data_IF_015511616196
#
_entry.id   IF_015511616196
#
_cell.length_a   1.000
_cell.length_b   1.000
_cell.length_c   1.000
_cell.angle_alpha   90.00
_cell.angle_beta   90.00
_cell.angle_gamma   90.00
#
_symmetry.space_group_name_H-M   'P 1'
#
loop_
_entity.id
_entity.type
_entity.pdbx_description
1 polymer ?
#
# COMPACT_ATOMS: atom_id res chain seq x y z
N UNK A 1 -16.92 -11.64 10.03
CA UNK A 1 -16.21 -10.14 9.84
C UNK A 1 -16.82 -9.07 10.07
N UNK A 2 -17.35 -8.39 10.24
CA UNK A 2 -17.42 -7.00 10.52
C UNK A 2 -17.33 -6.05 9.89
N UNK A 3 -18.20 -5.43 9.24
CA UNK A 3 -18.46 -4.25 8.19
C UNK A 3 -18.04 -2.86 9.08
N UNK A 4 -17.07 -1.91 8.89
CA UNK A 4 -16.66 -0.99 9.48
C UNK A 4 -16.99 0.65 8.76
N UNK A 5 -17.05 -0.09 7.43
CA UNK A 5 -17.26 1.06 6.62
C UNK A 5 -17.37 1.06 5.32
N UNK A 6 -18.45 1.47 4.57
CA UNK A 6 -18.88 0.85 2.72
C UNK A 6 -18.97 2.59 2.19
N UNK A 7 -18.38 2.42 1.29
CA UNK A 7 -18.71 3.62 0.65
C UNK A 7 -18.72 3.14 -1.45
N UNK A 8 -19.86 3.79 -2.19
CA UNK A 8 -20.14 3.35 -3.95
C UNK A 8 -19.78 4.91 -4.14
N UNK A 9 -18.80 4.35 -5.11
CA UNK A 9 -18.27 6.12 -6.18
C UNK A 9 -17.97 5.36 -7.72
N UNK A 10 -18.63 5.98 -8.47
CA UNK A 10 -18.59 5.38 -9.71
C UNK A 10 -18.81 4.20 -10.18
N UNK A 11 -20.02 3.66 -9.49
CA UNK A 11 -20.57 2.23 -9.47
C UNK A 11 -19.96 1.51 -9.05
N UNK A 12 -18.31 1.47 -8.26
CA UNK A 12 -17.77 0.71 -7.34
C UNK A 12 -17.91 0.89 -6.43
N UNK A 13 -18.12 -0.28 -5.79
CA UNK A 13 -18.19 -0.36 -3.77
C UNK A 13 -16.96 -0.54 -3.06
N UNK A 14 -16.47 0.10 -2.37
CA UNK A 14 -15.57 -0.38 -1.46
C UNK A 14 -16.07 -0.39 -0.05
N UNK A 15 -15.29 -1.68 0.68
CA UNK A 15 -15.80 -1.57 1.97
C UNK A 15 -14.38 -1.77 2.86
N UNK A 16 -14.59 -1.16 3.62
CA UNK A 16 -13.72 -1.85 4.86
C UNK A 16 -14.19 -2.64 6.62
N UNK A 17 -13.83 -3.89 6.39
CA UNK A 17 -14.20 -4.55 7.06
C UNK A 17 -12.97 -5.28 8.27
N UNK A 18 -13.36 -5.29 9.08
CA UNK A 18 -13.08 -6.21 10.41
C UNK A 18 -12.84 -7.58 10.28
N UNK A 19 -11.18 -8.26 11.09
CA UNK A 19 -11.44 -9.93 11.22
C UNK A 19 -10.83 -10.00 12.27
N UNK A 20 -10.98 -9.79 13.45
CA UNK A 20 -10.12 -10.10 14.98
C UNK A 20 -9.71 -7.98 14.50
N UNK A 21 -8.06 -7.84 15.12
CA UNK A 21 -7.25 -6.92 14.88
C UNK A 21 -6.89 -6.74 13.14
N UNK A 22 -7.35 -7.71 12.57
CA UNK A 22 -6.95 -7.41 10.61
C UNK A 22 -8.13 -6.17 10.57
N UNK A 23 -7.20 -5.36 9.56
CA UNK A 23 -8.28 -4.54 8.33
C UNK A 23 -8.36 -5.20 7.06
N UNK A 24 -9.04 -4.54 6.57
CA UNK A 24 -9.46 -5.49 5.05
C UNK A 24 -9.90 -4.29 3.75
N UNK A 25 -9.61 -4.07 3.17
CA UNK A 25 -10.19 -3.11 2.32
C UNK A 25 -10.45 -3.96 0.86
N UNK A 26 -12.21 -4.26 0.55
CA UNK A 26 -12.28 -4.75 -0.78
C UNK A 26 -12.90 -3.50 -1.66
N UNK A 27 -12.70 -3.85 -2.58
CA UNK A 27 -13.47 -3.45 -3.91
C UNK A 27 -14.01 -4.04 -4.90
N UNK A 28 -15.57 -3.87 -4.91
CA UNK A 28 -16.24 -5.06 -5.90
C UNK A 28 -16.15 -5.93 -5.35
N UNK A 29 -15.53 -6.38 -4.02
CA UNK A 29 -15.92 -8.10 -3.12
C UNK A 29 -14.30 -8.25 -3.22
N UNK A 30 -13.27 -7.90 -4.09
CA UNK A 30 -12.29 -8.29 -4.38
C UNK A 30 -11.11 -8.21 -2.96
N UNK A 31 -9.93 -8.42 -2.12
CA UNK A 31 -9.20 -7.82 -1.63
C UNK A 31 -8.07 -7.21 -1.97
N UNK A 32 -8.07 -6.06 -1.86
CA UNK A 32 -6.92 -4.64 -1.99
C UNK A 32 -5.74 -4.98 -1.09
N UNK A 33 -6.20 -4.89 0.12
CA UNK A 33 -5.48 -5.13 0.80
C UNK A 33 -6.02 -4.96 2.43
N UNK A 34 -4.66 -5.75 3.00
CA UNK A 34 -4.69 -6.60 4.48
C UNK A 34 -3.57 -6.24 5.11
N UNK A 35 -3.88 -5.65 6.58
CA UNK A 35 -3.26 -4.83 7.43
C UNK A 35 -3.53 -5.69 8.91
N UNK A 36 -2.39 -6.31 9.37
CA UNK A 36 -2.79 -6.39 11.17
C UNK A 36 -1.69 -5.98 12.53
N UNK A 37 -1.62 -5.16 12.55
CA UNK A 37 -0.91 -4.30 13.81
C UNK A 37 0.12 -5.02 14.84
N UNK A 38 -0.52 -6.39 14.72
CA UNK A 38 -0.12 -7.16 15.63
C UNK A 38 0.89 -8.31 14.85
N UNK A 39 0.86 -8.08 14.28
CA UNK A 39 1.51 -9.71 13.25
C UNK A 39 1.94 -8.72 11.45
N UNK A 40 3.58 -8.63 11.93
CA UNK A 40 3.86 -7.90 10.59
C UNK A 40 4.13 -9.31 9.61
N UNK A 41 4.31 -10.06 9.74
CA UNK A 41 4.44 -11.24 8.90
C UNK A 41 2.64 -11.87 8.65
N UNK A 42 2.23 -11.75 7.57
CA UNK A 42 0.80 -12.15 7.49
C UNK A 42 0.64 -13.40 6.71
N UNK A 43 1.80 -14.37 5.81
CA UNK A 43 1.51 -14.94 5.45
C UNK A 43 1.22 -14.71 3.73
N UNK A 44 0.54 -13.64 3.36
CA UNK A 44 -0.35 -13.21 2.56
C UNK A 44 0.85 -12.52 1.28
N UNK A 45 0.40 -12.48 0.34
CA UNK A 45 1.10 -11.92 -1.52
C UNK A 45 1.98 -10.54 -1.32
N UNK A 46 1.36 -9.77 0.00
CA UNK A 46 1.85 -8.79 0.19
C UNK A 46 3.81 -8.72 1.12
N UNK A 47 3.47 -10.00 1.71
CA UNK A 47 5.00 -10.06 2.53
C UNK A 47 5.80 -10.20 1.21
N UNK A 48 5.54 -10.85 0.21
CA UNK A 48 6.81 -11.08 -0.99
C UNK A 48 7.23 -9.31 -1.24
N UNK A 49 6.54 -8.38 -1.46
CA UNK A 49 7.49 -7.33 -1.62
C UNK A 49 8.41 -6.79 -0.97
N UNK A 50 8.17 -7.08 0.13
CA UNK A 50 9.61 -6.70 0.86
C UNK A 50 10.35 -7.62 1.54
N UNK A 51 10.10 -9.22 1.67
CA UNK A 51 10.62 -9.84 2.10
C UNK A 51 11.96 -10.34 0.84
N UNK A 52 12.30 -9.82 -0.41
CA UNK A 52 13.26 -10.12 -1.13
C UNK A 52 14.59 -9.01 -0.61
N UNK A 53 14.05 -7.85 0.46
CA UNK A 53 15.01 -6.87 0.87
C UNK A 53 15.80 -7.51 1.91
N UNK A 54 15.25 -8.66 2.76
CA UNK A 54 17.00 -8.91 3.27
C UNK A 54 17.42 -10.28 3.07
N UNK A 55 17.54 -10.58 1.60
CA UNK A 55 18.95 -10.84 0.96
C UNK A 55 19.75 -9.99 -0.13
N UNK A 56 19.48 -8.69 0.34
CA UNK A 56 20.22 -7.53 0.04
C UNK A 56 21.53 -7.70 0.49
N UNK A 57 22.45 -7.34 0.06
CA UNK A 57 23.79 -6.79 0.80
C UNK A 57 23.76 -5.27 1.24
N UNK A 58 22.42 -4.48 1.08
CA UNK A 58 22.44 -3.11 0.93
C UNK A 58 22.39 -2.40 2.88
N UNK A 59 23.39 -2.01 3.83
CA UNK A 59 23.70 -1.84 4.87
C UNK A 59 22.51 -1.12 5.43
N UNK A 60 21.79 -0.30 5.01
CA UNK A 60 20.28 0.80 5.40
C UNK A 60 19.31 1.08 4.22
N UNK A 61 18.30 0.85 4.50
CA UNK A 61 17.23 1.46 3.45
C UNK A 61 16.69 2.78 3.91
N UNK A 62 17.19 3.97 3.45
CA UNK A 62 16.67 5.26 3.84
C UNK A 62 15.48 5.68 3.38
N UNK A 63 15.01 5.63 1.81
CA UNK A 63 14.77 6.34 1.22
C UNK A 63 13.72 4.99 0.27
N UNK A 64 12.21 4.72 0.15
CA UNK A 64 11.74 4.02 -0.19
C UNK A 64 10.26 4.83 -1.36
N UNK A 65 10.39 4.16 -2.48
CA UNK A 65 9.45 4.59 -3.16
C UNK A 65 8.57 2.85 -3.68
N UNK A 66 6.89 3.44 -3.63
CA UNK A 66 6.24 2.08 -3.13
C UNK A 66 4.98 2.70 -4.94
N UNK A 67 4.96 2.12 -5.61
CA UNK A 67 3.79 2.42 -6.63
C UNK A 67 2.68 1.48 -6.22
N UNK A 68 1.79 1.85 -6.18
CA UNK A 68 0.45 1.26 -6.21
C UNK A 68 0.34 0.84 -4.95
N UNK A 69 0.09 2.03 -3.69
CA UNK A 69 0.04 2.09 -2.44
C UNK A 69 -1.12 1.15 -1.33
N UNK A 70 -2.44 0.66 -2.35
CA UNK A 70 -3.53 0.65 -1.56
C UNK A 70 -4.03 1.30 -0.66
N UNK A 71 -4.65 0.32 0.16
CA UNK A 71 -4.86 1.19 1.43
C UNK A 71 -3.75 1.34 2.47
N UNK A 72 -2.33 1.08 2.18
CA UNK A 72 -1.12 1.27 2.65
C UNK A 72 -0.81 0.45 3.39
N UNK A 73 -0.96 -1.24 3.79
CA UNK A 73 -0.43 -1.86 4.50
C UNK A 73 1.23 -2.50 4.41
N UNK A 74 1.58 -2.36 2.98
CA UNK A 74 2.58 -2.12 2.62
C UNK A 74 3.63 -1.22 3.50
N UNK A 75 3.00 -0.08 3.47
CA UNK A 75 3.52 0.98 3.89
C UNK A 75 3.66 0.85 5.26
N UNK A 76 2.59 0.23 5.83
CA UNK A 76 2.99 -0.14 7.76
C UNK A 76 4.11 -1.24 7.73
N UNK A 77 3.70 -2.17 6.73
CA UNK A 77 5.32 -2.89 6.89
C UNK A 77 6.14 -2.53 7.46
N UNK A 78 6.73 -1.50 6.10
CA UNK A 78 8.12 -1.25 5.64
C UNK A 78 8.57 0.14 6.68
N UNK A 79 7.56 0.66 7.66
CA UNK A 79 7.93 1.68 8.52
C UNK A 79 8.27 0.77 9.72
N UNK A 80 7.36 -0.51 10.07
CA UNK A 80 7.59 -1.21 11.33
C UNK A 80 8.52 -2.10 11.16
N UNK A 81 9.28 -2.70 9.49
CA UNK A 81 10.18 -3.42 9.84
C UNK A 81 12.07 -2.75 9.11
N UNK A 82 12.05 -1.75 8.76
CA UNK A 82 12.93 -0.98 8.43
C UNK A 82 13.30 0.66 8.71
N UNK A 83 12.63 1.33 9.33
CA UNK A 83 11.91 2.39 9.95
C UNK A 83 13.08 3.67 8.82
N UNK A 84 12.59 3.79 7.61
CA UNK A 84 13.17 4.09 6.83
C UNK A 84 13.18 5.76 6.94
N UNK A 85 13.76 6.99 6.83
CA UNK A 85 13.68 8.20 6.50
C UNK A 85 12.52 8.74 6.03
N UNK A 86 12.18 7.93 4.68
CA UNK A 86 11.04 8.59 3.67
C UNK A 86 10.62 7.62 3.30
N UNK A 87 9.01 7.28 3.27
CA UNK A 87 8.77 6.35 2.12
C UNK A 87 7.58 7.03 1.77
N UNK A 88 7.96 7.15 -0.15
CA UNK A 88 6.91 7.98 -0.96
C UNK A 88 6.39 7.09 -1.70
N UNK A 89 4.81 7.29 -1.63
CA UNK A 89 3.92 6.36 -2.00
C UNK A 89 2.48 6.58 -2.98
N UNK A 90 2.80 6.17 -3.80
CA UNK A 90 1.63 6.15 -5.33
C UNK A 90 0.62 5.83 -5.06
N UNK A 91 -0.62 6.18 -5.72
CA UNK A 91 -1.36 5.43 -5.60
C UNK A 91 -2.66 6.74 -6.25
N UNK A 92 -3.05 5.77 -7.40
CA UNK A 92 -4.24 6.67 -8.19
C UNK A 92 -5.38 6.67 -7.79
N UNK A 93 -6.08 5.81 -6.86
CA UNK A 93 -7.41 5.74 -6.40
C UNK A 93 -7.28 6.52 -5.31
N UNK A 94 -8.58 7.64 -5.33
CA UNK A 94 -8.41 8.61 -3.84
C UNK A 94 -9.17 7.97 -3.29
N UNK A 95 -10.06 7.03 -3.16
CA UNK A 95 -10.53 6.19 -2.17
C UNK A 95 -9.87 5.44 -1.51
N UNK A 96 -8.86 4.61 -2.19
CA UNK A 96 -8.07 3.93 -0.84
C UNK A 96 -7.01 5.00 -0.14
N UNK A 97 -6.39 6.16 -0.70
CA UNK A 97 -5.47 6.82 0.22
C UNK A 97 -6.31 7.72 1.10
N UNK A 98 -7.70 7.93 1.04
CA UNK A 98 -8.41 8.28 2.11
C UNK A 98 -8.33 7.04 2.94
N UNK A 99 -8.72 5.91 2.51
CA UNK A 99 -9.32 4.49 3.36
C UNK A 99 -7.52 3.98 3.91
N UNK A 100 -6.70 4.53 3.49
CA UNK A 100 -5.32 4.54 4.38
C UNK A 100 -5.01 5.10 5.19
N UNK A 101 -5.57 6.01 5.30
CA UNK A 101 -4.93 7.52 6.31
C UNK A 101 -6.04 7.08 7.67
N UNK A 102 -7.60 7.02 6.96
CA UNK A 102 -9.28 6.64 8.35
C UNK A 102 -8.73 4.87 8.76
N UNK A 103 -8.13 4.36 8.28
CA UNK A 103 -8.24 3.26 8.63
C UNK A 103 -7.44 1.93 8.86
N UNK A 104 -6.36 2.49 7.97
CA UNK A 104 -4.97 1.79 8.32
C UNK A 104 -3.51 2.27 9.30
N UNK A 105 -4.27 3.31 9.56
CA UNK A 105 -3.26 4.40 10.16
C UNK A 105 -1.88 4.92 9.77
N UNK A 106 -1.82 4.95 7.86
CA UNK A 106 -1.34 5.66 7.67
C UNK A 106 -0.91 7.01 7.59
N UNK A 107 -0.06 7.54 8.09
CA UNK A 107 0.07 8.98 8.48
C UNK A 107 1.46 9.74 7.68
N UNK A 108 0.89 11.05 7.79
CA UNK A 108 2.16 11.70 7.39
C UNK A 108 3.69 12.22 7.84
N UNK A 109 3.23 11.61 8.91
CA UNK A 109 4.97 11.51 9.67
C UNK A 109 5.70 9.37 9.08
N UNK A 110 5.12 8.84 8.45
CA UNK A 110 5.26 8.08 7.92
C UNK A 110 6.25 7.94 6.51
N UNK A 111 4.75 8.37 5.97
CA UNK A 111 4.99 8.61 4.26
C UNK A 111 4.54 10.21 3.79
N UNK A 112 4.81 10.50 2.45
CA UNK A 112 4.23 10.91 1.40
C UNK A 112 3.69 10.29 0.53
N UNK A 113 2.22 10.52 0.57
CA UNK A 113 0.89 9.95 -0.31
C UNK A 113 1.31 11.16 -1.75
N UNK A 114 1.28 10.37 -2.70
CA UNK A 114 1.07 11.05 -4.09
C UNK A 114 -0.21 10.37 -4.84
N UNK A 115 -1.29 11.46 -4.94
CA UNK A 115 -2.50 10.87 -5.86
C UNK A 115 -2.12 11.04 -7.30
N UNK A 116 -1.51 9.86 -7.77
CA UNK A 116 -1.39 9.97 -9.49
C UNK A 116 -1.20 8.71 -10.14
N UNK A 117 -0.97 9.14 -11.20
CA UNK A 117 -0.64 7.34 -11.89
C UNK A 117 0.98 7.51 -11.71
N UNK A 118 1.37 6.07 -11.77
CA UNK A 118 2.39 5.75 -11.13
C UNK A 118 2.94 6.04 -12.76
N UNK A 119 2.87 5.74 -13.34
CA UNK A 119 4.07 5.93 -14.74
C UNK A 119 4.28 7.35 -15.24
N UNK A 120 3.17 8.20 -15.03
CA UNK A 120 3.53 9.58 -14.78
C UNK A 120 4.25 10.43 -13.96
N UNK A 121 3.47 9.50 -12.70
CA UNK A 121 4.60 9.91 -11.49
C UNK A 121 6.34 10.04 -11.73
N UNK A 122 6.75 8.46 -12.07
CA UNK A 122 7.95 8.04 -12.41
C UNK A 122 8.70 9.57 -13.58
N UNK A 123 7.63 9.65 -14.30
CA UNK A 123 8.29 10.35 -15.85
C UNK A 123 9.08 12.00 -15.48
N UNK A 124 7.75 12.12 -14.32
CA UNK A 124 8.01 13.73 -13.67
C UNK A 124 8.66 13.34 -12.51
N UNK A 125 9.40 12.57 -11.55
CA UNK A 125 9.91 12.75 -10.84
C UNK A 125 11.55 13.09 -11.03
N UNK A 126 11.73 14.41 -10.07
CA UNK A 126 12.89 15.05 -10.11
C UNK A 126 13.88 15.43 -9.09
N UNK A 127 12.89 14.02 -7.82
CA UNK A 127 13.72 14.06 -6.60
C UNK A 127 15.28 13.55 -6.98
N UNK A 128 15.63 12.94 -5.37
CA UNK A 128 16.50 12.53 -5.26
C UNK A 128 16.50 10.38 -5.60
N UNK A 129 17.69 9.82 -5.01
CA UNK A 129 17.25 8.47 -5.29
C UNK A 129 16.50 7.65 -4.26
N UNK A 130 15.74 6.43 -4.43
CA UNK A 130 15.55 5.49 -4.18
C UNK A 130 16.55 4.27 -3.86
N UNK A 131 16.68 3.76 -2.44
CA UNK A 131 17.35 2.60 -1.52
C UNK A 131 16.80 1.74 -2.33
N UNK A 132 15.22 1.57 -2.07
CA UNK A 132 14.25 0.32 -2.37
C UNK A 132 13.00 1.05 -3.30
N UNK A 133 12.59 0.24 -4.74
CA UNK A 133 11.76 0.54 -5.27
C UNK A 133 10.78 -0.73 -5.50
N UNK A 134 9.24 -0.46 -4.83
CA UNK A 134 8.35 -1.49 -4.72
C UNK A 134 7.42 -1.65 -5.85
N UNK A 135 7.46 -2.72 -6.58
CA UNK A 135 6.16 -2.34 -7.90
C UNK A 135 4.76 -3.25 -7.39
N UNK A 136 3.92 -2.52 -6.74
CA UNK A 136 2.97 -3.39 -7.01
C UNK A 136 1.70 -3.20 -7.86
N UNK A 137 1.64 -2.14 -8.76
CA UNK A 137 0.78 -1.74 -9.86
C UNK A 137 -0.40 -2.77 -9.97
N UNK A 138 -1.35 -2.38 -10.09
CA UNK A 138 -2.43 -4.03 -10.31
C UNK A 138 -3.53 -3.03 -10.80
N UNK A 139 -4.39 -3.42 -11.95
CA UNK A 139 -5.18 -3.20 -12.48
C UNK A 139 -6.34 -4.19 -12.51
N UNK A 140 -7.40 -4.31 -12.22
CA UNK A 140 -8.32 -5.63 -12.05
C UNK A 140 -9.50 -5.02 -13.69
N UNK A 141 -9.05 -5.89 -14.40
CA UNK A 141 -9.84 -5.89 -15.66
C UNK A 141 -10.54 -7.60 -15.56
N UNK A 142 -11.79 -7.98 -15.19
CA UNK A 142 -12.09 -9.15 -14.91
C UNK A 142 -11.17 -10.15 -13.97
N UNK A 143 -10.93 -10.75 -14.18
CA UNK A 143 -9.92 -11.78 -13.13
C UNK A 143 -8.76 -12.22 -13.40
N UNK A 144 -8.26 -10.94 -14.56
CA UNK A 144 -6.54 -11.24 -15.13
C UNK A 144 -5.55 -9.91 -14.55
N UNK A 145 -5.04 -9.90 -13.63
CA UNK A 145 -4.02 -8.72 -13.43
C UNK A 145 -3.50 -8.48 -14.72
N UNK A 146 -3.38 -7.27 -15.12
CA UNK A 146 -2.38 -6.94 -15.89
C UNK A 146 -1.48 -5.51 -15.44
N UNK A 147 -0.59 -5.84 -16.15
CA UNK A 147 0.90 -5.12 -15.59
C UNK A 147 0.51 -3.80 -16.71
#
# INVERSE_FOLDING_TARGET
MALLWSHREEGVLYQVRAAGSSRRLYTDGVLHTQFNPRRIVTGSVWDLLWLPVFFLAAPRIERILLLGAGAGAVIRQLDMLFQPKEIVAVENNPVHLRVAREFFGVTRKMTVLHQADAAEFIRRYRGGRFDLIIDDLFVARGNVARR
#
